data_IF_138326068867
#
_entry.id   IF_138326068867
#
_cell.length_a   1.000
_cell.length_b   1.000
_cell.length_c   1.000
_cell.angle_alpha   90.00
_cell.angle_beta   90.00
_cell.angle_gamma   90.00
#
_symmetry.space_group_name_H-M   'P 1'
#
loop_
_entity.id
_entity.type
_entity.pdbx_description
1 polymer ?
#
# COMPACT_ATOMS: atom_id res chain seq x y z
N UNK A 1 2.64 37.95 27.83
CA UNK A 1 2.01 37.06 28.22
C UNK A 1 2.41 35.53 28.15
N UNK A 2 2.93 35.40 29.82
CA UNK A 2 2.96 34.15 30.02
C UNK A 2 2.55 32.94 30.26
N UNK A 3 2.04 32.15 29.04
CA UNK A 3 0.90 30.91 29.01
C UNK A 3 1.02 30.26 29.34
N UNK A 4 0.29 29.86 30.89
CA UNK A 4 0.88 28.50 31.81
C UNK A 4 0.99 27.42 30.90
N UNK A 5 2.01 26.49 31.26
CA UNK A 5 2.06 25.32 30.66
C UNK A 5 0.48 24.54 30.57
N UNK A 6 0.07 24.54 31.54
CA UNK A 6 -1.54 24.43 32.12
C UNK A 6 -2.48 24.70 30.73
N UNK A 7 -2.22 25.77 30.67
CA UNK A 7 -3.19 26.67 29.73
C UNK A 7 -3.13 26.40 28.47
N UNK A 8 -1.34 26.31 27.76
CA UNK A 8 -1.21 25.33 26.59
C UNK A 8 -1.57 23.70 26.74
N UNK A 9 -1.28 23.06 27.40
CA UNK A 9 -2.04 21.54 27.64
C UNK A 9 -3.31 21.75 26.80
N UNK A 10 -4.24 22.78 27.74
CA UNK A 10 -5.89 22.06 27.79
C UNK A 10 -5.83 23.02 25.63
N UNK A 11 -5.69 24.27 25.44
CA UNK A 11 -4.90 25.05 24.26
C UNK A 11 -5.38 23.55 22.93
N UNK A 12 -3.87 23.18 23.31
CA UNK A 12 -3.54 21.37 22.65
C UNK A 12 -4.54 21.09 22.38
N UNK A 13 -4.96 20.41 23.49
CA UNK A 13 -6.40 18.99 23.87
C UNK A 13 -7.17 19.76 23.04
N UNK A 14 -7.98 20.75 23.35
CA UNK A 14 -8.95 21.57 22.20
C UNK A 14 -8.62 21.48 20.69
N UNK A 15 -7.87 22.23 20.34
CA UNK A 15 -7.76 22.13 19.58
C UNK A 15 -7.34 21.19 18.31
N UNK A 16 -6.35 19.94 18.99
CA UNK A 16 -6.57 18.28 18.61
C UNK A 16 -7.48 17.96 18.78
N UNK A 17 -8.17 18.31 19.31
CA UNK A 17 -9.69 17.56 19.55
C UNK A 17 -11.13 18.06 18.29
N UNK A 18 -11.06 19.06 18.15
CA UNK A 18 -11.45 20.03 17.24
C UNK A 18 -11.23 19.58 15.53
N UNK A 19 -9.76 19.34 15.07
CA UNK A 19 -9.10 18.63 14.21
C UNK A 19 -9.41 16.80 13.69
N UNK A 20 -9.57 16.63 15.01
CA UNK A 20 -9.77 15.20 14.93
C UNK A 20 -11.50 15.01 14.58
N UNK A 21 -12.21 15.67 15.26
CA UNK A 21 -13.56 16.03 15.03
C UNK A 21 -13.93 16.26 13.67
N UNK A 22 -13.18 17.13 13.32
CA UNK A 22 -13.47 17.66 11.43
C UNK A 22 -13.61 16.36 10.52
N UNK A 23 -12.40 15.26 11.09
CA UNK A 23 -12.17 14.32 10.43
C UNK A 23 -12.69 13.44 10.47
N UNK A 24 -13.30 12.57 11.80
CA UNK A 24 -14.20 12.21 11.97
C UNK A 24 -15.79 12.22 11.03
N UNK A 25 -16.02 13.87 11.25
CA UNK A 25 -17.24 14.18 10.63
C UNK A 25 -17.44 14.10 9.00
N UNK A 26 -15.71 14.47 8.47
CA UNK A 26 -15.39 14.13 7.11
C UNK A 26 -15.65 12.23 6.70
N UNK A 27 -14.68 11.51 8.03
CA UNK A 27 -15.11 10.35 7.37
C UNK A 27 -16.58 9.57 7.53
N UNK A 28 -17.59 10.29 8.17
CA UNK A 28 -18.92 9.58 8.15
C UNK A 28 -19.63 9.88 6.92
N UNK A 29 -19.17 11.15 6.52
CA UNK A 29 -19.53 11.91 5.29
C UNK A 29 -19.37 10.86 4.10
N UNK A 30 -18.23 11.06 3.91
CA UNK A 30 -17.73 9.13 2.98
C UNK A 30 -18.43 8.25 3.42
N UNK A 31 -18.58 7.98 4.34
CA UNK A 31 -19.09 6.48 5.06
C UNK A 31 -20.83 6.67 4.16
N UNK A 32 -21.68 7.28 4.54
CA UNK A 32 -22.75 8.07 3.68
C UNK A 32 -22.85 8.09 2.29
N UNK A 33 -21.79 8.63 1.99
CA UNK A 33 -22.13 8.42 0.33
C UNK A 33 -21.44 7.17 -0.29
N UNK A 34 -20.30 6.49 0.44
CA UNK A 34 -20.17 5.26 -0.22
C UNK A 34 -22.04 3.98 -0.27
N UNK A 35 -22.42 4.57 1.09
CA UNK A 35 -23.61 3.54 1.61
C UNK A 35 -24.71 3.95 0.19
N UNK A 36 -25.10 5.53 -0.18
CA UNK A 36 -25.87 5.77 -1.24
C UNK A 36 -24.84 5.56 -2.72
N UNK A 37 -23.76 5.23 -2.89
CA UNK A 37 -23.20 4.48 -4.61
C UNK A 37 -23.48 3.03 -4.53
N UNK A 38 -23.03 2.55 -3.45
CA UNK A 38 -22.83 0.94 -3.64
C UNK A 38 -24.25 0.42 -2.97
N UNK A 39 -24.81 0.71 -2.46
CA UNK A 39 -26.11 0.07 -1.70
C UNK A 39 -25.72 -0.39 -0.18
N UNK A 40 -24.69 -0.47 0.15
CA UNK A 40 -23.89 -1.17 1.41
C UNK A 40 -23.76 0.03 3.04
N UNK A 41 -24.38 -0.47 3.46
CA UNK A 41 -24.23 0.49 4.98
C UNK A 41 -23.07 -0.21 5.82
N UNK A 42 -21.82 -0.23 5.20
CA UNK A 42 -20.08 -0.07 5.83
C UNK A 42 -20.44 0.13 7.25
N UNK A 43 -21.29 1.64 8.02
CA UNK A 43 -21.06 1.72 9.35
C UNK A 43 -21.58 0.65 9.97
N UNK A 44 -23.02 0.19 9.52
CA UNK A 44 -23.85 -1.24 10.51
C UNK A 44 -23.35 -2.46 10.41
N UNK A 45 -22.18 -2.81 9.22
CA UNK A 45 -21.71 -3.84 9.41
C UNK A 45 -20.18 -3.48 10.20
N UNK A 46 -19.38 -2.62 10.05
CA UNK A 46 -18.98 -2.58 10.89
C UNK A 46 -18.63 -1.49 12.19
N UNK A 47 -19.28 -1.68 12.92
CA UNK A 47 -19.70 -0.70 14.33
C UNK A 47 -18.51 -0.74 15.00
N UNK A 48 -17.16 -1.49 14.83
CA UNK A 48 -15.69 -1.07 15.29
C UNK A 48 -15.88 0.45 14.71
N UNK A 49 -16.02 0.52 13.43
CA UNK A 49 -15.32 1.56 12.37
C UNK A 49 -16.14 3.12 12.85
N UNK A 50 -17.52 2.74 13.22
CA UNK A 50 -18.54 3.81 13.73
C UNK A 50 -18.32 4.46 15.32
N UNK A 51 -18.02 3.37 16.39
CA UNK A 51 -17.34 3.94 17.46
C UNK A 51 -15.57 4.38 17.30
N UNK A 52 -15.18 4.11 16.37
CA UNK A 52 -13.87 4.66 16.18
C UNK A 52 -14.23 6.34 16.01
N UNK A 53 -14.54 6.44 14.97
CA UNK A 53 -15.37 7.80 14.51
C UNK A 53 -15.74 8.94 15.61
N UNK A 54 -16.58 7.98 16.56
CA UNK A 54 -16.98 8.55 17.72
C UNK A 54 -16.12 9.09 18.69
N UNK A 55 -14.96 7.61 19.28
CA UNK A 55 -14.15 7.69 20.26
C UNK A 55 -12.61 8.97 19.56
N UNK A 56 -12.39 8.60 18.33
CA UNK A 56 -11.31 9.62 17.92
C UNK A 56 -11.21 10.98 18.63
N UNK A 57 -12.15 11.78 18.47
CA UNK A 57 -12.00 13.21 18.83
C UNK A 57 -11.93 13.40 20.56
N UNK A 58 -12.38 12.39 21.36
CA UNK A 58 -12.43 12.50 22.58
C UNK A 58 -11.12 12.08 23.14
N UNK A 59 -10.61 10.72 22.72
CA UNK A 59 -9.49 10.04 22.82
C UNK A 59 -8.26 10.33 21.66
N UNK A 60 -8.46 11.56 21.13
CA UNK A 60 -7.39 12.17 20.19
C UNK A 60 -5.97 11.97 20.43
N UNK A 61 -5.31 11.98 21.48
CA UNK A 61 -3.84 12.28 22.08
C UNK A 61 -3.54 10.93 21.58
N UNK A 62 -4.57 9.68 22.41
CA UNK A 62 -4.34 8.55 22.55
C UNK A 62 -3.91 8.09 20.73
N UNK A 63 -5.28 8.44 20.14
CA UNK A 63 -5.04 7.80 18.40
C UNK A 63 -3.86 8.36 17.65
N UNK A 64 -3.44 9.38 18.36
CA UNK A 64 -2.30 10.66 17.65
C UNK A 64 -1.28 9.90 18.14
N UNK A 65 -0.80 9.03 19.37
CA UNK A 65 0.40 8.28 19.25
C UNK A 65 0.17 6.83 19.34
N UNK A 66 -0.99 6.45 18.95
CA UNK A 66 -0.97 4.77 18.68
C UNK A 66 -1.13 4.51 16.81
N UNK A 67 -1.79 5.70 16.18
CA UNK A 67 -1.67 5.19 14.78
C UNK A 67 -0.71 5.31 13.91
N UNK A 68 0.52 6.12 14.24
CA UNK A 68 1.18 6.52 13.60
C UNK A 68 2.36 6.77 14.57
N UNK A 69 3.69 6.27 14.03
CA UNK A 69 4.78 6.58 14.42
C UNK A 69 4.97 8.25 14.19
N UNK A 70 6.06 8.46 14.79
CA UNK A 70 7.11 10.71 14.65
C UNK A 70 6.79 10.38 12.89
N UNK A 71 7.84 9.28 12.64
CA UNK A 71 8.36 8.80 11.15
C UNK A 71 7.23 8.77 10.31
N UNK A 72 6.18 8.39 10.37
CA UNK A 72 5.04 8.13 9.66
C UNK A 72 4.28 9.41 9.57
N UNK A 73 4.37 10.21 10.30
CA UNK A 73 3.71 11.14 10.78
C UNK A 73 4.73 12.65 9.66
N UNK A 74 5.71 12.59 9.94
CA UNK A 74 6.81 13.38 9.07
C UNK A 74 6.93 13.18 7.69
N UNK A 75 7.04 11.65 6.93
CA UNK A 75 6.77 11.19 6.09
C UNK A 75 5.40 12.11 5.07
N UNK A 76 4.17 11.87 6.05
CA UNK A 76 3.46 12.49 5.52
C UNK A 76 2.94 13.71 5.64
N UNK A 77 3.52 14.00 6.20
CA UNK A 77 3.47 15.91 6.06
C UNK A 77 4.53 16.54 5.03
N UNK A 78 5.59 15.63 4.71
CA UNK A 78 6.26 16.21 4.13
C UNK A 78 6.90 16.01 2.40
N UNK A 79 6.86 14.71 2.70
CA UNK A 79 6.75 13.45 1.26
C UNK A 79 5.83 12.73 1.11
N UNK A 80 4.23 12.92 1.75
CA UNK A 80 3.40 12.74 0.84
C UNK A 80 3.20 12.45 -0.66
N UNK A 81 3.66 13.42 -1.02
CA UNK A 81 3.77 13.25 -2.90
C UNK A 81 4.94 13.59 -3.40
N UNK A 82 6.20 12.22 -2.54
CA UNK A 82 7.32 12.42 -3.08
C UNK A 82 7.34 11.07 -3.87
N UNK A 83 6.64 10.82 -5.00
CA UNK A 83 6.95 9.90 -6.05
C UNK A 83 6.30 9.73 -7.34
N UNK A 84 5.43 9.12 -7.85
CA UNK A 84 4.49 8.96 -9.03
C UNK A 84 4.00 10.41 -8.91
N UNK A 85 3.51 11.20 -10.12
CA UNK A 85 2.73 12.09 -10.15
C UNK A 85 1.29 11.58 -10.30
N UNK A 86 0.49 12.69 -10.05
CA UNK A 86 -1.03 12.52 -8.70
C UNK A 86 -1.10 11.79 -8.23
N UNK A 87 -0.11 10.68 -7.14
CA UNK A 87 -0.13 9.74 -6.50
C UNK A 87 0.28 10.22 -4.77
N UNK A 88 -0.53 9.85 -3.58
CA UNK A 88 -0.09 9.96 -2.88
C UNK A 88 0.08 8.98 -1.50
N UNK A 89 1.09 8.70 -0.93
CA UNK A 89 1.85 7.94 -0.57
C UNK A 89 1.83 7.92 1.11
N UNK A 90 1.21 7.28 1.23
CA UNK A 90 0.83 6.67 2.98
C UNK A 90 2.20 6.70 4.12
N UNK A 91 2.16 6.25 5.35
CA UNK A 91 2.97 6.44 6.12
C UNK A 91 4.85 6.51 5.73
N UNK A 92 5.53 5.70 5.79
CA UNK A 92 6.79 6.22 5.47
C UNK A 92 7.37 5.97 4.03
N UNK A 93 6.40 5.98 3.32
CA UNK A 93 6.71 5.13 1.69
C UNK A 93 7.39 6.48 0.86
N UNK A 94 6.42 7.61 1.03
CA UNK A 94 6.85 8.88 0.46
C UNK A 94 8.42 9.08 0.95
N UNK A 95 8.88 9.38 2.64
CA UNK A 95 10.10 9.62 2.94
C UNK A 95 11.30 7.99 1.96
N UNK A 96 11.07 7.55 2.32
CA UNK A 96 11.32 6.28 1.70
C UNK A 96 11.93 6.32 0.00
N UNK A 97 10.80 6.64 -0.51
CA UNK A 97 11.33 6.82 -1.69
C UNK A 97 12.23 8.40 -2.03
N UNK A 98 11.89 8.97 -1.07
CA UNK A 98 13.16 10.46 -1.42
C UNK A 98 14.73 9.77 -0.70
N UNK A 99 14.30 8.78 0.24
CA UNK A 99 15.98 8.44 0.50
C UNK A 99 16.69 7.65 -0.65
N UNK A 100 15.85 6.61 -1.22
CA UNK A 100 16.14 5.63 -2.05
C UNK A 100 16.85 6.63 -3.47
N UNK A 101 16.28 7.79 -3.82
CA UNK A 101 16.37 8.64 -5.07
C UNK A 101 17.66 9.48 -4.81
N UNK A 102 17.71 9.98 -2.95
CA UNK A 102 19.17 10.13 -2.62
C UNK A 102 20.17 9.97 -2.83
N UNK A 103 20.05 8.48 -2.20
CA UNK A 103 21.24 7.20 -2.19
C UNK A 103 21.43 6.48 -2.60
N UNK A 104 20.21 5.96 -3.82
CA UNK A 104 20.79 4.86 -4.83
C UNK A 104 20.53 5.63 -6.34
N UNK A 105 20.05 7.17 -6.21
CA UNK A 105 19.89 7.56 -7.69
C UNK A 105 18.89 7.77 -8.18
N UNK A 106 18.43 8.31 -9.16
CA UNK A 106 16.90 8.08 -10.00
C UNK A 106 17.02 7.25 -10.98
N UNK A 107 17.99 6.79 -11.45
CA UNK A 107 18.34 6.20 -12.70
C UNK A 107 19.32 4.28 -12.12
N UNK A 108 18.42 4.27 -10.71
CA UNK A 108 19.29 3.12 -10.50
C UNK A 108 18.70 1.61 -11.11
N UNK A 109 17.69 1.37 -12.19
CA UNK A 109 16.91 0.55 -12.14
C UNK A 109 17.44 0.57 -14.70
N UNK A 110 17.85 2.19 -14.53
CA UNK A 110 17.53 2.46 -15.82
C UNK A 110 18.48 1.41 -16.85
N UNK A 111 19.59 0.81 -16.42
CA UNK A 111 20.35 -0.38 -17.16
C UNK A 111 19.76 -2.23 -16.87
N UNK A 112 18.93 -2.00 -16.09
CA UNK A 112 17.80 -3.55 -15.62
C UNK A 112 17.40 -3.76 -17.01
N UNK A 113 16.83 -5.04 -17.74
CA UNK A 113 15.17 -4.99 -17.96
C UNK A 113 14.65 -5.45 -17.30
N UNK A 114 13.42 -5.10 -17.31
CA UNK A 114 12.14 -5.09 -16.78
C UNK A 114 11.46 -5.90 -17.51
N UNK A 115 10.50 -6.80 -16.32
CA UNK A 115 9.88 -8.26 -16.92
C UNK A 115 8.37 -7.98 -16.71
N UNK A 116 7.46 -7.67 -17.32
CA UNK A 116 6.18 -7.94 -16.80
C UNK A 116 5.32 -8.90 -17.24
N UNK A 117 4.76 -9.84 -16.45
CA UNK A 117 3.75 -11.27 -16.64
C UNK A 117 2.67 -10.89 -15.62
N UNK A 118 1.47 -11.56 -16.49
CA UNK A 118 0.29 -11.70 -15.76
C UNK A 118 -0.20 -12.89 -16.25
N UNK A 119 -0.30 -13.77 -15.05
CA UNK A 119 -0.80 -15.12 -14.93
C UNK A 119 -2.00 -15.07 -14.10
N UNK A 120 -2.48 -15.90 -14.38
CA UNK A 120 -4.06 -16.42 -13.91
C UNK A 120 -3.34 -17.27 -12.45
N UNK A 121 -3.87 -16.74 -11.23
CA UNK A 121 -3.45 -17.74 -10.12
C UNK A 121 -4.43 -18.45 -9.53
N UNK A 122 -3.21 -19.43 -9.58
CA UNK A 122 -3.99 -21.03 -8.99
C UNK A 122 -5.13 -20.90 -7.79
N UNK A 123 -6.12 -21.30 -7.84
CA UNK A 123 -7.72 -21.32 -6.97
C UNK A 123 -6.99 -22.42 -6.07
N UNK A 124 -6.11 -23.18 -6.08
CA UNK A 124 -5.86 -23.82 -4.46
C UNK A 124 -4.69 -23.68 -3.85
N UNK A 125 -4.14 -22.30 -4.48
CA UNK A 125 -2.83 -21.43 -3.70
C UNK A 125 -3.20 -20.81 -2.57
N UNK A 126 -2.21 -20.61 -1.71
CA UNK A 126 -2.44 -19.90 -0.24
C UNK A 126 -2.72 -18.41 -0.52
N UNK A 127 -2.70 -18.25 -2.14
CA UNK A 127 -2.34 -16.57 -2.40
C UNK A 127 -3.68 -16.10 -2.96
N UNK A 128 -4.39 -17.36 -3.54
CA UNK A 128 -6.12 -17.35 -3.81
C UNK A 128 -6.69 -17.36 -2.59
N UNK A 129 -6.63 -18.32 -1.67
CA UNK A 129 -7.61 -18.52 -0.89
C UNK A 129 -7.74 -17.28 0.13
N UNK A 130 -6.49 -16.60 0.66
CA UNK A 130 -6.17 -15.32 1.25
C UNK A 130 -6.93 -14.21 0.16
N UNK A 131 -6.83 -13.79 -0.90
CA UNK A 131 -7.77 -13.00 -1.66
C UNK A 131 -8.81 -12.85 -1.90
N UNK A 132 -9.37 -14.34 -2.15
CA UNK A 132 -10.80 -14.54 -2.09
C UNK A 132 -11.85 -14.01 -0.73
N UNK A 133 -10.99 -14.25 0.59
CA UNK A 133 -11.64 -13.63 1.62
C UNK A 133 -12.20 -12.19 1.50
N UNK A 134 -11.36 -11.44 0.72
CA UNK A 134 -11.72 -9.67 0.54
C UNK A 134 -12.18 -9.18 -0.44
N UNK A 135 -12.06 -9.88 -1.68
CA UNK A 135 -12.31 -9.59 -3.25
C UNK A 135 -13.53 -10.58 -3.59
N UNK A 136 -14.93 -10.18 -4.21
CA UNK A 136 -16.08 -10.88 -5.00
C UNK A 136 -15.45 -11.10 -6.47
N UNK A 137 -15.18 -12.48 -6.66
CA UNK A 137 -14.70 -12.73 -8.36
C UNK A 137 -14.26 -13.83 -8.41
N UNK A 138 -14.42 -14.43 -9.28
CA UNK A 138 -13.92 -15.74 -9.72
C UNK A 138 -12.43 -15.75 -10.65
N UNK A 139 -11.91 -14.53 -10.96
CA UNK A 139 -10.79 -14.43 -12.03
C UNK A 139 -9.92 -13.16 -11.43
N UNK A 140 -8.54 -13.80 -11.02
CA UNK A 140 -7.71 -12.85 -10.46
C UNK A 140 -6.58 -13.81 -10.97
N UNK A 141 -5.43 -12.30 -11.03
CA UNK A 141 -4.47 -12.66 -11.81
C UNK A 141 -3.34 -11.49 -10.86
N UNK A 142 -2.30 -12.62 -11.17
CA UNK A 142 -0.94 -12.17 -10.55
C UNK A 142 -0.45 -11.39 -11.59
N UNK A 143 -0.05 -9.54 -11.32
CA UNK A 143 0.85 -9.23 -12.20
C UNK A 143 1.95 -9.53 -11.49
N UNK A 144 3.12 -9.29 -12.38
CA UNK A 144 4.46 -10.15 -11.60
C UNK A 144 5.11 -9.16 -12.79
N UNK A 145 5.94 -8.28 -11.61
CA UNK A 145 6.84 -7.37 -12.02
C UNK A 145 8.29 -7.74 -12.06
N UNK A 146 9.09 -8.49 -12.31
CA UNK A 146 10.43 -8.53 -11.82
C UNK A 146 12.01 -8.03 -12.50
N UNK A 147 13.37 -7.89 -12.04
CA UNK A 147 14.45 -7.57 -12.80
C UNK A 147 15.48 -8.59 -12.49
N UNK A 148 16.04 -9.71 -13.22
CA UNK A 148 17.15 -10.08 -13.03
C UNK A 148 18.43 -9.03 -12.48
N UNK A 149 18.98 -9.59 -11.17
CA UNK A 149 20.17 -8.76 -11.14
C UNK A 149 21.34 -9.80 -10.49
N UNK A 150 22.22 -9.94 -11.33
CA UNK A 150 22.87 -11.15 -11.20
C UNK A 150 22.40 -12.56 -10.56
N UNK A 151 22.61 -13.03 -9.30
CA UNK A 151 22.09 -13.27 -8.76
C UNK A 151 20.82 -13.88 -7.83
N UNK A 152 20.22 -12.42 -7.84
CA UNK A 152 18.93 -11.85 -7.35
C UNK A 152 18.16 -11.48 -8.19
N UNK A 153 16.60 -11.96 -7.78
CA UNK A 153 15.75 -11.21 -8.25
C UNK A 153 14.97 -10.16 -7.43
N UNK A 154 14.79 -8.97 -8.51
CA UNK A 154 13.93 -8.08 -7.43
C UNK A 154 12.23 -8.15 -7.90
N UNK A 155 11.29 -8.52 -6.97
CA UNK A 155 9.98 -9.08 -7.49
C UNK A 155 9.01 -8.61 -6.75
N UNK A 156 8.10 -7.66 -7.84
CA UNK A 156 6.43 -7.17 -7.28
C UNK A 156 5.81 -7.37 -7.77
N UNK A 157 4.73 -8.06 -7.14
CA UNK A 157 3.23 -9.07 -7.34
C UNK A 157 2.56 -8.54 -6.63
N UNK A 158 1.51 -8.23 -7.63
CA UNK A 158 -0.21 -7.53 -7.34
C UNK A 158 -0.86 -7.90 -7.71
N UNK A 159 -2.45 -7.99 -7.07
CA UNK A 159 -3.43 -9.01 -7.70
C UNK A 159 -4.37 -8.43 -7.95
N UNK A 160 -5.09 -8.58 -9.24
CA UNK A 160 -5.95 -8.02 -10.29
C UNK A 160 -7.00 -8.42 -10.59
N UNK A 161 -8.01 -7.88 -11.38
CA UNK A 161 -9.03 -8.53 -12.10
C UNK A 161 -8.69 -8.50 -13.51
N UNK A 162 -7.89 -8.05 -13.85
CA UNK A 162 -7.32 -7.95 -15.24
C UNK A 162 -6.31 -8.85 -15.77
N UNK A 163 -6.48 -9.05 -16.88
CA UNK A 163 -5.93 -10.04 -17.62
C UNK A 163 -4.47 -9.52 -18.31
N UNK A 164 -4.39 -8.56 -18.65
CA UNK A 164 -3.33 -7.84 -19.37
C UNK A 164 -2.15 -7.06 -18.31
N UNK A 165 -0.75 -7.89 -18.76
CA UNK A 165 -0.10 -7.76 -18.22
C UNK A 165 0.75 -5.50 -18.42
N UNK A 166 0.84 -5.24 -16.75
CA UNK A 166 0.80 -3.69 -17.60
C UNK A 166 2.34 -3.35 -18.49
N UNK A 167 2.02 -2.24 -19.04
CA UNK A 167 3.60 -2.03 -20.09
C UNK A 167 4.26 -1.45 -18.95
N UNK A 168 5.78 -2.04 -19.69
CA UNK A 168 6.56 -2.39 -18.79
C UNK A 168 7.36 -0.43 -18.77
N UNK A 169 6.70 0.39 -20.07
CA UNK A 169 7.03 1.62 -19.80
C UNK A 169 6.46 2.70 -18.79
N UNK A 170 4.93 1.91 -17.99
CA UNK A 170 4.66 2.31 -16.93
C UNK A 170 4.59 1.99 -15.57
N UNK A 171 5.70 0.53 -15.74
CA UNK A 171 6.28 0.89 -14.06
C UNK A 171 7.42 1.82 -13.68
N UNK A 172 7.04 2.28 -12.78
CA UNK A 172 7.59 2.90 -12.03
C UNK A 172 9.07 2.68 -11.31
N UNK A 173 9.98 3.71 -10.67
CA UNK A 173 11.33 2.96 -9.98
C UNK A 173 10.15 3.02 -8.55
N UNK A 174 9.67 3.65 -8.20
CA UNK A 174 9.16 3.92 -7.07
C UNK A 174 8.54 2.65 -6.42
N UNK A 175 7.50 1.77 -7.90
CA UNK A 175 7.09 0.64 -7.93
C UNK A 175 7.82 -0.33 -7.88
N UNK A 176 8.82 -0.62 -8.07
CA UNK A 176 10.22 -1.16 -8.32
C UNK A 176 11.17 -1.30 -6.67
N UNK A 177 10.66 -0.40 -6.10
CA UNK A 177 11.28 -0.43 -4.99
C UNK A 177 10.84 -0.60 -4.05
N UNK A 178 9.34 -1.38 -3.98
CA UNK A 178 8.44 -1.87 -3.15
C UNK A 178 8.71 -3.81 -3.44
N UNK A 179 9.73 -3.79 -4.19
CA UNK A 179 9.37 -5.15 -4.97
C UNK A 179 10.56 -5.76 -3.45
N UNK A 180 10.17 -7.33 -3.54
CA UNK A 180 10.91 -8.26 -2.75
C UNK A 180 12.39 -8.51 -3.61
N UNK A 181 13.33 -8.74 -2.72
CA UNK A 181 14.58 -9.10 -3.18
C UNK A 181 14.44 -10.34 -3.13
N UNK A 182 14.49 -11.82 -4.03
CA UNK A 182 15.00 -12.78 -4.07
C UNK A 182 16.02 -13.91 -4.62
N UNK A 183 16.71 -14.62 -3.48
CA UNK A 183 17.32 -15.57 -4.43
C UNK A 183 17.01 -16.45 -5.68
N UNK A 184 17.29 -17.16 -6.78
CA UNK A 184 17.40 -17.40 -8.03
C UNK A 184 16.20 -18.97 -7.22
N UNK A 185 16.79 -19.15 -6.34
CA UNK A 185 15.67 -20.62 -5.60
C UNK A 185 14.10 -20.04 -5.03
N UNK A 186 14.78 -18.94 -4.11
CA UNK A 186 13.72 -18.47 -3.55
C UNK A 186 12.20 -17.45 -4.72
N UNK A 187 12.92 -16.98 -5.86
CA UNK A 187 12.34 -17.08 -7.32
C UNK A 187 11.50 -18.00 -7.47
N UNK A 188 11.71 -18.92 -7.58
CA UNK A 188 11.40 -20.05 -8.60
C UNK A 188 9.98 -20.32 -7.45
N UNK A 189 10.57 -20.65 -6.31
CA UNK A 189 9.32 -21.03 -5.17
C UNK A 189 8.11 -20.39 -5.31
N UNK A 190 8.83 -18.98 -5.36
CA UNK A 190 7.18 -17.83 -5.40
C UNK A 190 6.63 -17.57 -6.41
N UNK A 191 7.28 -18.14 -7.71
CA UNK A 191 6.86 -18.05 -9.01
C UNK A 191 5.58 -19.69 -8.73
N UNK A 192 6.18 -20.52 -8.41
CA UNK A 192 5.78 -22.49 -8.50
C UNK A 192 4.01 -21.50 -7.22
N UNK A 193 4.54 -21.02 -6.17
CA UNK A 193 3.49 -20.41 -5.35
C UNK A 193 2.03 -19.73 -5.69
N UNK A 194 2.50 -19.14 -6.95
CA UNK A 194 1.45 -18.20 -7.82
C UNK A 194 0.60 -18.90 -8.91
N UNK A 195 1.38 -20.02 -9.74
CA UNK A 195 1.02 -20.78 -10.60
C UNK A 195 2.24 -22.04 -11.04
N UNK A 196 2.20 -22.90 -10.72
CA UNK A 196 2.96 -23.90 -10.71
C UNK A 196 3.01 -24.20 -12.50
N UNK A 197 1.66 -24.44 -13.29
CA UNK A 197 2.26 -24.42 -14.64
C UNK A 197 3.29 -23.34 -15.55
N UNK A 198 2.43 -22.29 -14.80
CA UNK A 198 3.34 -20.93 -15.82
C UNK A 198 4.44 -20.74 -15.30
N UNK A 199 5.03 -21.26 -13.96
CA UNK A 199 6.40 -20.83 -13.67
C UNK A 199 7.06 -22.50 -14.70
N UNK A 200 6.89 -23.04 -14.74
CA UNK A 200 7.55 -24.25 -15.60
C UNK A 200 7.72 -23.96 -16.45
N UNK A 201 6.74 -22.92 -17.66
CA UNK A 201 6.81 -22.48 -18.76
C UNK A 201 8.12 -21.50 -18.80
N UNK A 202 8.13 -20.48 -17.89
CA UNK A 202 8.76 -19.31 -17.67
C UNK A 202 10.21 -19.95 -17.36
N UNK A 203 10.82 -21.63 -16.43
CA UNK A 203 11.92 -21.67 -16.66
C UNK A 203 12.41 -22.48 -17.60
N UNK A 204 11.66 -23.10 -18.98
CA UNK A 204 12.50 -23.11 -20.18
C UNK A 204 12.61 -22.32 -21.02
N UNK A 205 11.88 -20.67 -20.50
CA UNK A 205 12.43 -19.72 -21.32
C UNK A 205 13.32 -19.16 -20.78
N UNK A 206 14.32 -18.90 -19.72
CA UNK A 206 14.86 -18.58 -19.01
C UNK A 206 16.54 -19.33 -19.08
N UNK A 207 16.07 -20.74 -19.71
CA UNK A 207 17.60 -21.50 -19.78
C UNK A 207 18.11 -20.84 -21.32
#
# INVERSE_FOLDING_TARGET
>A
MDVSVKEFLIMVYIVGGLIALCYSIHGFLSFQHLKKYYNNDLLLKRPDIRRYLILKPLLWPYFFVIEKSPIERFSELFFKHYGDEGHTYFRSQGLKNFLNDLFKGKNRYKKHQIHTLCWPIDKNSQDWIEHKQFFKGNNFYAHIVYIKMQDEYLVRVSWEKERTPHPVDSISRFELDQGQRLSASEFKTRMQQINVNEANKLHLEIK
#
